data_IF_580475168460
#
_entry.id   IF_580475168460
#
_cell.length_a   1.000
_cell.length_b   1.000
_cell.length_c   1.000
_cell.angle_alpha   90.00
_cell.angle_beta   90.00
_cell.angle_gamma   90.00
#
_symmetry.space_group_name_H-M   'P 1'
#
loop_
_entity.id
_entity.type
_entity.pdbx_description
1 polymer ?
#
# COMPACT_ATOMS: atom_id res chain seq x y z
N UNK A 1 4.79 19.87 10.34
CA UNK A 1 3.94 18.78 10.04
C UNK A 1 4.77 18.05 9.75
N UNK A 2 5.74 16.97 10.06
CA UNK A 2 6.69 16.20 9.67
C UNK A 2 5.52 15.07 9.23
N UNK A 3 6.10 15.04 8.00
CA UNK A 3 5.07 13.59 6.97
C UNK A 3 6.28 12.91 7.44
N UNK A 4 5.00 11.71 8.19
CA UNK A 4 5.43 10.29 8.28
C UNK A 4 5.49 9.52 6.77
N UNK A 5 6.67 9.75 6.12
CA UNK A 5 6.85 9.27 5.04
C UNK A 5 6.95 7.87 5.02
N UNK A 6 5.32 7.21 4.71
CA UNK A 6 5.61 5.43 4.49
C UNK A 6 6.09 5.02 3.74
N UNK A 7 6.92 3.92 4.10
CA UNK A 7 8.15 2.89 3.54
C UNK A 7 7.93 3.03 2.51
N UNK A 8 6.25 2.82 2.22
CA UNK A 8 5.81 2.09 0.66
C UNK A 8 6.12 3.13 -0.20
N UNK A 9 5.86 4.39 0.39
CA UNK A 9 6.05 5.75 -0.56
C UNK A 9 7.21 5.71 -1.16
N UNK A 10 8.15 5.73 -0.22
CA UNK A 10 9.67 5.66 -0.60
C UNK A 10 10.30 5.01 -1.22
N UNK A 11 9.86 3.10 -1.28
CA UNK A 11 9.69 2.15 -2.08
C UNK A 11 9.42 2.47 -3.49
N UNK A 12 7.72 3.14 -3.22
CA UNK A 12 7.58 3.12 -4.90
C UNK A 12 8.27 4.72 -5.73
N UNK A 13 8.62 5.77 -5.08
CA UNK A 13 9.43 6.67 -5.35
C UNK A 13 10.61 6.37 -6.13
N UNK A 14 11.39 5.34 -5.17
CA UNK A 14 13.11 4.84 -5.67
C UNK A 14 12.87 4.23 -6.39
N UNK A 15 11.91 3.17 -7.14
CA UNK A 15 11.48 2.24 -7.88
C UNK A 15 11.19 3.15 -9.51
N UNK A 16 10.12 4.11 -9.00
CA UNK A 16 10.00 4.65 -9.79
C UNK A 16 8.66 4.08 -10.22
N UNK A 17 7.78 3.56 -9.60
CA UNK A 17 6.75 2.35 -9.54
C UNK A 17 5.43 3.29 -9.37
N UNK A 18 4.49 2.78 -10.30
CA UNK A 18 2.95 3.43 -9.64
C UNK A 18 1.98 2.56 -9.16
N UNK A 19 1.39 3.13 -8.13
CA UNK A 19 0.59 2.53 -7.33
C UNK A 19 -0.37 1.13 -7.63
N UNK A 20 -0.47 1.91 -8.83
CA UNK A 20 -1.17 0.60 -9.81
C UNK A 20 -0.95 -1.01 -9.99
N UNK A 21 0.68 -0.34 -10.06
CA UNK A 21 0.86 -1.99 -10.34
C UNK A 21 1.47 -2.57 -9.00
N UNK A 22 1.31 -1.71 -8.14
CA UNK A 22 1.82 -2.50 -6.56
C UNK A 22 0.22 -3.27 -6.24
N UNK A 23 -0.70 -2.54 -6.85
CA UNK A 23 -2.11 -2.82 -6.04
C UNK A 23 -2.24 -4.37 -7.16
N UNK A 24 -1.77 -4.59 -8.74
CA UNK A 24 -2.07 -5.30 -9.37
C UNK A 24 -1.27 -6.38 -9.20
N UNK A 25 0.18 -6.46 -8.18
CA UNK A 25 1.05 -7.19 -7.41
C UNK A 25 0.65 -7.87 -6.73
N UNK A 26 0.14 -6.81 -5.73
CA UNK A 26 -1.04 -7.61 -4.24
C UNK A 26 -1.98 -8.46 -4.66
N UNK A 27 -2.35 -8.22 -5.94
CA UNK A 27 -3.89 -8.50 -6.30
C UNK A 27 -5.06 -7.69 -5.08
N UNK A 28 -4.34 -6.49 -4.85
CA UNK A 28 -5.88 -5.72 -3.91
C UNK A 28 -6.15 -4.56 -4.69
N UNK A 29 -7.29 -4.00 -4.31
CA UNK A 29 -7.84 -3.02 -4.97
C UNK A 29 -6.61 -1.81 -4.71
N UNK A 30 -7.17 -0.52 -5.95
CA UNK A 30 -5.79 0.62 -5.54
C UNK A 30 -6.32 1.38 -3.97
N UNK A 31 -7.38 1.46 -3.82
CA UNK A 31 -8.03 2.49 -2.37
C UNK A 31 -7.61 1.78 -1.65
N UNK A 32 -7.29 0.29 -1.43
CA UNK A 32 -6.37 -0.31 0.08
C UNK A 32 -4.82 0.05 -0.65
N UNK A 33 -4.05 0.03 -1.47
CA UNK A 33 -3.24 0.80 -1.18
C UNK A 33 -2.60 1.66 -1.01
N UNK A 34 -3.74 2.97 -1.60
CA UNK A 34 -3.67 4.23 -1.52
C UNK A 34 -3.55 4.64 0.41
N UNK A 35 -4.57 3.83 1.36
CA UNK A 35 -4.81 3.52 2.21
C UNK A 35 -3.09 3.45 3.04
N UNK A 36 -2.96 2.24 2.46
CA UNK A 36 -1.22 1.96 3.27
C UNK A 36 -0.25 3.16 3.18
N UNK A 37 -0.30 3.41 1.78
CA UNK A 37 0.26 5.37 1.56
C UNK A 37 0.07 6.27 2.36
N UNK A 38 -1.04 6.63 3.32
CA UNK A 38 -1.75 7.54 3.58
C UNK A 38 -1.15 6.71 5.25
N UNK A 39 -0.99 5.87 5.78
CA UNK A 39 -1.11 5.56 7.21
C UNK A 39 -2.56 5.28 7.70
N UNK A 40 -3.17 4.92 6.89
CA UNK A 40 -4.09 5.20 7.43
C UNK A 40 -5.11 3.67 7.90
N UNK A 41 -4.37 2.82 7.46
CA UNK A 41 -4.49 1.31 7.50
C UNK A 41 -2.98 0.88 7.97
N UNK A 42 -2.85 0.11 9.12
CA UNK A 42 -1.75 -0.76 8.99
C UNK A 42 -1.90 -2.16 8.18
N UNK A 43 -1.21 -2.48 7.26
CA UNK A 43 -1.30 -3.60 6.40
C UNK A 43 -1.12 -4.74 7.14
N UNK A 44 -0.99 -4.94 8.57
CA UNK A 44 -1.27 -5.91 9.27
C UNK A 44 -2.53 -6.46 9.46
N UNK A 45 -3.54 -5.78 9.98
CA UNK A 45 -5.01 -5.76 9.96
C UNK A 45 -5.35 -6.45 8.71
N UNK A 46 -5.18 -6.53 7.82
CA UNK A 46 -5.29 -6.51 6.18
C UNK A 46 -5.44 -8.02 5.35
N UNK A 47 -3.95 -8.40 5.75
CA UNK A 47 -3.18 -9.33 5.46
C UNK A 47 -4.48 -10.62 5.87
N UNK A 48 -4.85 -10.84 6.81
CA UNK A 48 -5.75 -11.90 7.16
C UNK A 48 -6.85 -11.65 6.69
N UNK A 49 -7.59 -10.70 5.93
CA UNK A 49 -9.18 -10.95 5.65
C UNK A 49 -9.72 -11.44 4.26
N UNK A 50 -7.99 -11.38 3.15
CA UNK A 50 -7.92 -11.85 2.05
C UNK A 50 -7.41 -13.20 1.56
N UNK A 51 -7.36 -14.24 2.82
CA UNK A 51 -7.62 -15.34 2.00
C UNK A 51 -8.63 -16.21 1.92
N UNK A 52 -10.15 -15.68 1.61
CA UNK A 52 -11.14 -16.45 0.83
C UNK A 52 -11.26 -16.59 -0.44
N UNK A 53 -10.66 -17.26 -0.48
CA UNK A 53 -11.23 -17.98 -2.18
C UNK A 53 -11.00 -19.50 -1.99
#
# INVERSE_FOLDING_TARGET
MGKTMNCIKKVLEEKGIKQTWLAEQLGKSFCIVNSYVCNKVDPKDLIDSDETK
#
